data_IF_864423843386
#
_entry.id   IF_864423843386
#
_cell.length_a   1.000
_cell.length_b   1.000
_cell.length_c   1.000
_cell.angle_alpha   90.00
_cell.angle_beta   90.00
_cell.angle_gamma   90.00
#
_symmetry.space_group_name_H-M   'P 1'
#
loop_
_entity.id
_entity.type
_entity.pdbx_description
1 polymer ?
#
# COMPACT_ATOMS: atom_id res chain seq x y z
N UNK A 1 11.78 2.21 4.38
CA UNK A 1 11.92 2.80 3.03
C UNK A 1 11.34 4.18 3.26
N UNK A 2 12.27 5.70 3.36
CA UNK A 2 11.22 6.73 3.01
C UNK A 2 11.51 7.34 2.20
N UNK A 3 10.07 7.41 1.13
CA UNK A 3 10.19 8.17 0.39
C UNK A 3 9.85 9.93 0.86
N UNK A 4 10.75 11.33 0.20
CA UNK A 4 10.18 12.40 1.28
C UNK A 4 9.21 12.82 -0.26
N UNK A 5 8.02 13.25 0.17
CA UNK A 5 7.16 13.58 -0.92
C UNK A 5 6.25 12.70 -1.71
N UNK A 6 5.42 13.35 -2.21
CA UNK A 6 4.36 12.92 -3.01
C UNK A 6 4.31 11.47 -3.77
N UNK A 7 4.55 10.03 -3.87
CA UNK A 7 4.70 9.39 -5.18
C UNK A 7 3.72 9.60 -6.28
N UNK A 8 4.17 9.77 -7.44
CA UNK A 8 3.32 10.27 -8.74
C UNK A 8 3.77 8.76 -9.61
N UNK A 9 2.57 8.43 -10.24
CA UNK A 9 2.95 7.37 -12.09
C UNK A 9 1.79 8.20 -12.56
N UNK A 10 2.55 8.37 -13.65
CA UNK A 10 1.62 9.46 -14.87
C UNK A 10 0.75 10.61 -14.62
N UNK A 11 -0.06 10.53 -14.56
CA UNK A 11 -1.28 11.76 -13.66
C UNK A 11 -1.68 11.48 -12.71
N UNK A 12 -1.35 10.17 -12.07
CA UNK A 12 -1.90 9.79 -10.58
C UNK A 12 -0.83 10.07 -9.26
N UNK A 13 -1.29 9.83 -8.24
CA UNK A 13 -0.68 10.10 -7.40
C UNK A 13 -1.31 9.85 -6.00
N UNK A 14 -0.53 9.12 -5.27
CA UNK A 14 -0.72 8.48 -3.60
C UNK A 14 -0.67 9.69 -3.08
N UNK A 15 -1.64 10.48 -1.98
CA UNK A 15 -1.77 11.43 -1.29
C UNK A 15 -1.01 11.05 -0.32
N UNK A 16 -0.24 12.28 0.28
CA UNK A 16 0.48 11.73 1.54
C UNK A 16 0.30 11.68 2.72
N UNK A 17 -0.54 11.77 3.31
CA UNK A 17 -1.65 11.04 4.07
C UNK A 17 -2.04 9.63 3.73
N UNK A 18 -1.53 8.73 2.81
CA UNK A 18 -1.63 7.80 2.48
C UNK A 18 -0.24 7.18 2.95
N UNK A 19 0.77 7.69 2.10
CA UNK A 19 2.34 7.16 2.56
C UNK A 19 2.30 6.79 3.82
N UNK A 20 2.25 7.93 5.12
CA UNK A 20 2.27 7.08 6.65
C UNK A 20 1.71 5.88 6.95
N UNK A 21 0.68 5.53 6.41
CA UNK A 21 0.13 4.44 6.72
C UNK A 21 0.91 3.00 5.36
N UNK A 22 1.19 3.29 4.53
CA UNK A 22 2.09 2.53 3.35
C UNK A 22 3.45 2.23 4.53
N UNK A 23 4.15 3.13 5.22
CA UNK A 23 5.46 3.16 5.10
C UNK A 23 5.45 2.22 6.34
N UNK A 24 4.14 2.47 7.45
CA UNK A 24 4.30 2.06 8.77
C UNK A 24 4.31 -0.05 8.53
N UNK A 25 3.22 0.07 7.40
CA UNK A 25 2.92 -1.24 6.94
C UNK A 25 4.25 -2.26 6.39
N UNK A 26 5.07 -1.65 4.95
CA UNK A 26 5.91 -1.52 4.62
C UNK A 26 7.16 -1.94 5.86
N UNK A 27 7.39 -0.69 6.90
CA UNK A 27 8.45 -0.95 7.66
C UNK A 27 8.74 -2.01 8.68
N UNK A 28 7.31 -1.52 9.41
CA UNK A 28 7.08 -2.39 10.57
C UNK A 28 6.32 -3.97 10.14
N UNK A 29 5.58 -3.61 9.31
CA UNK A 29 4.61 -4.98 9.31
C UNK A 29 2.95 -4.19 9.54
N UNK A 30 2.61 -2.88 10.14
CA UNK A 30 2.03 -2.60 11.01
C UNK A 30 0.59 -3.05 9.48
N UNK A 31 -0.71 -3.21 10.12
CA UNK A 31 -2.29 -3.94 9.44
C UNK A 31 -2.61 -2.51 9.43
N UNK A 32 -2.58 -1.76 7.63
CA UNK A 32 -3.17 -0.75 7.50
C UNK A 32 -4.46 -0.47 7.67
N UNK A 33 -5.67 0.83 7.35
CA UNK A 33 -7.07 0.78 7.60
C UNK A 33 -7.50 0.18 6.11
N UNK A 34 -8.81 0.08 6.08
CA UNK A 34 -9.41 -1.17 5.33
C UNK A 34 -9.27 -1.11 3.29
N UNK A 35 -9.01 0.46 3.35
CA UNK A 35 -8.90 0.44 1.72
C UNK A 35 -7.41 0.37 1.41
N UNK A 36 -6.25 0.58 1.84
CA UNK A 36 -4.95 -0.16 1.97
C UNK A 36 -5.24 -1.31 2.21
N UNK A 37 -5.61 -1.99 2.72
CA UNK A 37 -5.20 -3.62 3.06
C UNK A 37 -5.98 -4.05 1.72
N UNK A 38 -7.27 -3.83 1.30
CA UNK A 38 -7.96 -3.99 -0.36
C UNK A 38 -6.48 -4.00 -1.38
N UNK A 39 -6.22 -2.59 -1.07
CA UNK A 39 -5.22 -2.20 -1.97
C UNK A 39 -4.26 -2.97 -2.31
N UNK A 40 -3.59 -3.77 -1.06
CA UNK A 40 -2.53 -4.45 -0.39
C UNK A 40 -2.59 -5.95 -1.10
N UNK A 41 -3.69 -6.53 -1.25
CA UNK A 41 -4.68 -7.98 -1.08
C UNK A 41 -4.92 -7.44 -2.81
N UNK A 42 -4.47 -6.95 -3.40
CA UNK A 42 -4.66 -7.00 -4.61
C UNK A 42 -6.61 -6.92 -4.91
N UNK A 43 -6.92 -6.77 -4.30
CA UNK A 43 -8.74 -6.47 -4.40
C UNK A 43 -9.25 -5.01 -4.40
N UNK A 44 -9.19 -4.82 -6.34
CA UNK A 44 -9.38 -3.44 -6.41
C UNK A 44 -10.40 -3.11 -6.19
N UNK A 45 -11.65 -4.63 -6.58
CA UNK A 45 -12.84 -3.98 -6.09
C UNK A 45 -13.64 -3.70 -5.17
N UNK A 46 -12.85 -3.84 -3.82
CA UNK A 46 -12.94 -3.68 -2.47
C UNK A 46 -12.42 -2.27 -1.80
N UNK A 47 -11.22 -2.10 -2.82
CA UNK A 47 -10.56 -0.67 -2.54
C UNK A 47 -10.77 0.34 -3.56
N UNK A 48 -12.05 -0.54 -4.69
CA UNK A 48 -12.53 1.57 -5.58
C UNK A 48 -14.08 1.47 -4.34
N UNK A 49 -14.69 0.50 -3.71
CA UNK A 49 -15.27 0.55 -3.08
C UNK A 49 -15.55 1.07 -1.51
N UNK A 50 -14.01 1.54 -0.86
CA UNK A 50 -13.71 1.73 0.29
C UNK A 50 -12.94 2.80 0.40
N UNK A 51 -12.46 3.55 -1.36
CA UNK A 51 -11.81 4.69 -1.45
C UNK A 51 -12.38 5.78 -1.03
N UNK A 52 -12.15 6.70 -0.42
CA UNK A 52 -12.68 8.06 -0.60
C UNK A 52 -12.38 9.07 -2.32
N UNK A 53 -12.97 9.82 -2.56
CA UNK A 53 -13.08 10.45 -3.81
C UNK A 53 -11.46 10.68 -4.51
N UNK A 54 -10.30 10.70 -3.41
CA UNK A 54 -9.01 11.28 -3.69
C UNK A 54 -8.53 10.36 -4.20
N UNK A 55 -8.80 9.32 -3.30
CA UNK A 55 -7.92 7.59 -3.30
C UNK A 55 -8.54 6.47 -4.79
N UNK A 56 -9.54 6.86 -4.71
CA UNK A 56 -10.02 5.90 -5.91
C UNK A 56 -9.81 6.54 -7.20
N UNK A 57 -9.60 8.06 -7.50
CA UNK A 57 -9.17 8.15 -8.79
C UNK A 57 -7.66 8.21 -8.99
N UNK A 58 -7.30 8.03 -7.86
CA UNK A 58 -5.31 7.47 -7.72
C UNK A 58 -5.23 6.07 -7.70
N UNK A 59 -6.44 5.05 -7.83
CA UNK A 59 -6.23 4.02 -7.80
C UNK A 59 -4.70 3.10 -7.97
N UNK A 60 -4.48 4.09 -9.67
CA UNK A 60 -3.63 3.23 -10.67
C UNK A 60 -2.03 3.68 -9.72
N UNK A 61 -1.94 4.25 -9.23
CA UNK A 61 -0.76 4.80 -8.56
C UNK A 61 -0.49 3.75 -6.84
N UNK A 62 -1.61 3.52 -6.35
CA UNK A 62 -1.20 2.62 -5.64
C UNK A 62 -0.91 1.53 -6.06
N UNK A 63 -1.27 1.24 -6.93
CA UNK A 63 -1.28 -0.52 -7.85
C UNK A 63 0.35 -0.60 -8.09
N UNK A 64 0.87 0.62 -9.39
CA UNK A 64 1.95 1.19 -9.30
C UNK A 64 3.08 0.83 -8.35
N UNK A 65 2.83 1.89 -7.42
CA UNK A 65 3.55 2.05 -6.12
C UNK A 65 4.11 0.29 -5.57
N UNK A 66 3.08 -0.36 -5.34
CA UNK A 66 3.60 -1.95 -5.02
C UNK A 66 4.02 -2.45 -5.70
N UNK A 67 3.84 -2.56 -7.40
CA UNK A 67 4.30 -3.16 -7.83
C UNK A 67 5.58 -3.17 -8.26
N UNK A 68 6.00 -1.67 -8.22
CA UNK A 68 7.76 -1.60 -8.70
C UNK A 68 8.26 -1.32 -7.95
N UNK A 69 7.73 -0.86 -6.40
CA UNK A 69 8.84 0.20 -5.32
C UNK A 69 8.77 -1.08 -4.23
N UNK A 70 7.56 -1.67 -4.07
CA UNK A 70 7.61 -3.06 -2.68
C UNK A 70 8.44 -4.21 -3.23
N UNK A 71 8.59 -5.02 -1.51
CA UNK A 71 8.45 -6.19 -1.88
C UNK A 71 7.61 -7.44 -2.45
N UNK A 72 8.35 -8.22 -3.39
CA UNK A 72 6.70 -8.49 -3.80
C UNK A 72 6.19 -10.07 -3.18
N UNK A 73 6.75 -10.05 -1.36
CA UNK A 73 6.61 -11.16 -0.71
C UNK A 73 5.46 -10.11 0.25
N UNK A 74 5.21 -8.74 0.34
CA UNK A 74 4.52 -7.64 1.16
C UNK A 74 3.11 -7.26 0.35
N UNK A 75 2.90 -8.11 -0.49
CA UNK A 75 1.56 -7.97 -1.56
C UNK A 75 0.48 -8.77 -2.44
N UNK A 76 -0.14 -8.89 -2.91
CA UNK A 76 -0.77 -9.34 -3.95
C UNK A 76 -2.04 -10.25 -3.41
N UNK A 77 -1.73 -10.32 -1.63
CA UNK A 77 -2.98 -11.43 -1.32
C UNK A 77 -2.86 -11.40 0.13
N UNK A 78 -3.90 -11.87 0.65
CA UNK A 78 -4.17 -11.73 2.03
C UNK A 78 -3.29 -12.55 2.91
N UNK A 79 -2.47 -13.62 2.24
CA UNK A 79 -1.46 -14.56 2.65
C UNK A 79 -0.49 -13.92 2.59
N UNK A 80 0.14 -13.22 1.53
CA UNK A 80 0.89 -12.19 1.76
C UNK A 80 1.33 -10.96 2.72
N UNK A 81 0.01 -10.50 3.00
CA UNK A 81 0.11 -9.51 3.62
C UNK A 81 0.50 -9.64 5.48
N UNK A 82 -0.55 -10.97 5.94
CA UNK A 82 -0.28 -11.07 6.81
C UNK A 82 0.87 -12.20 7.48
N UNK A 83 2.16 -12.57 6.80
CA UNK A 83 3.25 -13.37 6.24
C UNK A 83 4.01 -11.97 6.41
N UNK A 84 3.78 -11.14 5.88
CA UNK A 84 4.31 -9.57 5.84
C UNK A 84 4.45 -8.94 7.63
N UNK A 85 3.05 -9.29 7.96
CA UNK A 85 2.63 -8.58 9.25
C UNK A 85 3.39 -9.37 10.07
N UNK A 86 3.43 -10.57 10.10
CA UNK A 86 3.92 -11.41 11.20
C UNK A 86 5.43 -11.38 11.29
N UNK A 87 6.08 -11.22 9.55
CA UNK A 87 7.71 -11.04 10.00
C UNK A 87 8.02 -9.49 10.24
N UNK A 88 7.19 -8.98 10.86
CA UNK A 88 7.50 -7.50 11.10
C UNK A 88 8.42 -6.19 9.99
N UNK A 89 7.73 -6.48 9.03
CA UNK A 89 8.10 -5.93 8.14
C UNK A 89 9.55 -5.75 7.32
N UNK A 90 10.17 -4.34 7.37
CA UNK A 90 11.50 -4.36 6.15
C UNK A 90 12.45 -4.43 7.50
N UNK A 91 12.00 -3.97 8.77
CA UNK A 91 12.93 -3.01 9.48
C UNK A 91 12.95 -4.32 10.94
N UNK A 92 13.05 -6.09 10.57
CA UNK A 92 13.33 -6.83 11.31
C UNK A 92 14.62 -7.12 11.23
N UNK A 93 15.19 -7.11 12.18
CA UNK A 93 16.60 -7.89 12.46
C UNK A 93 16.31 -9.43 13.55
#
# INVERSE_FOLDING_TARGET
MKMEGQYTFNNWYIPQRMMDGINRYLDYGVIPGGFLQAVICNDLMEAACRADIENRNNLPAFVAFFYHHTPSGCWGSQEKMLAWHERGGLTCN
#
